data_IF_430328171466
#
_entry.id   IF_430328171466
#
_cell.length_a   1.000
_cell.length_b   1.000
_cell.length_c   1.000
_cell.angle_alpha   90.00
_cell.angle_beta   90.00
_cell.angle_gamma   90.00
#
_symmetry.space_group_name_H-M   'P 1'
#
loop_
_entity.id
_entity.type
_entity.pdbx_description
1 polymer ?
#
# COMPACT_ATOMS: atom_id res chain seq x y z
N UNK A 1 -10.46 -35.13 2.38
CA UNK A 1 -10.25 -33.93 3.05
C UNK A 1 -10.60 -33.01 2.54
N UNK A 2 -11.24 -31.47 2.85
CA UNK A 2 -11.22 -30.93 2.34
C UNK A 2 -9.97 -29.45 1.90
N UNK A 3 -9.49 -29.38 1.16
CA UNK A 3 -9.11 -27.90 1.27
C UNK A 3 -9.00 -26.58 0.92
N UNK A 4 -8.55 -25.99 2.31
CA UNK A 4 -8.83 -24.54 2.40
C UNK A 4 -8.19 -23.75 2.09
N UNK A 5 -8.19 -22.54 0.65
CA UNK A 5 -7.27 -21.56 0.88
C UNK A 5 -7.79 -20.05 0.79
N UNK A 6 -7.11 -19.51 1.44
CA UNK A 6 -7.47 -18.29 1.10
C UNK A 6 -7.25 -17.01 -0.11
N UNK A 7 -8.05 -16.90 -0.28
CA UNK A 7 -8.07 -15.78 -1.92
C UNK A 7 -8.29 -14.71 -1.51
N UNK A 8 -7.96 -13.46 -2.27
CA UNK A 8 -8.34 -12.32 -2.25
C UNK A 8 -9.61 -11.98 -2.50
N UNK A 9 -10.74 -10.61 -2.65
CA UNK A 9 -11.59 -10.59 -2.97
C UNK A 9 -12.67 -10.90 -4.05
N UNK A 10 -13.14 -11.39 -3.95
CA UNK A 10 -14.24 -12.21 -5.09
C UNK A 10 -13.29 -13.52 -5.62
N UNK A 11 -12.73 -14.38 -4.83
CA UNK A 11 -11.91 -15.44 -4.71
C UNK A 11 -10.74 -15.29 -5.80
N UNK A 12 -9.99 -14.04 -6.10
CA UNK A 12 -8.64 -13.80 -6.84
C UNK A 12 -7.57 -14.07 -6.41
N UNK A 13 -6.32 -14.37 -6.60
CA UNK A 13 -5.13 -14.65 -6.14
C UNK A 13 -4.25 -13.92 -6.60
N UNK A 14 -4.39 -12.97 -7.39
CA UNK A 14 -3.25 -11.99 -7.49
C UNK A 14 -3.49 -10.52 -6.91
N UNK A 15 -3.08 -9.96 -6.50
CA UNK A 15 -2.97 -8.28 -5.83
C UNK A 15 -2.16 -7.40 -6.24
N UNK A 16 -2.47 -5.94 -7.01
CA UNK A 16 -1.44 -5.22 -6.85
C UNK A 16 -1.74 -4.10 -6.03
N UNK A 17 -0.78 -3.48 -5.51
CA UNK A 17 -0.50 -2.15 -4.94
C UNK A 17 0.25 -1.18 -5.16
N UNK A 18 0.26 0.14 -5.62
CA UNK A 18 1.38 0.90 -5.83
C UNK A 18 1.36 1.86 -4.55
N UNK A 19 3.02 2.62 -4.61
CA UNK A 19 3.28 3.69 -3.14
C UNK A 19 4.38 4.88 -4.17
N UNK A 20 3.64 5.57 -3.55
CA UNK A 20 4.70 6.67 -4.21
C UNK A 20 4.85 7.58 -2.85
N UNK A 21 5.97 8.55 -3.05
CA UNK A 21 6.48 9.54 -2.02
C UNK A 21 6.72 10.55 -2.33
N UNK A 22 6.34 11.81 -1.38
CA UNK A 22 7.29 12.48 -0.85
C UNK A 22 5.78 13.76 -1.87
N UNK A 23 4.74 13.40 -2.53
CA UNK A 23 3.71 13.97 -2.65
C UNK A 23 3.74 15.43 -3.85
N UNK A 24 4.67 14.89 -4.66
CA UNK A 24 5.00 15.92 -5.85
C UNK A 24 3.83 16.38 -7.01
N UNK A 25 3.97 17.64 -7.17
CA UNK A 25 2.50 17.49 -8.53
C UNK A 25 2.62 17.01 -9.47
N UNK A 26 3.25 15.65 -10.06
CA UNK A 26 3.18 15.07 -10.72
C UNK A 26 2.12 13.85 -10.34
N UNK A 27 1.59 14.14 -9.04
CA UNK A 27 0.86 12.71 -8.34
C UNK A 27 -0.35 13.12 -9.00
N UNK A 28 -0.98 14.56 -9.39
CA UNK A 28 -2.00 14.73 -10.54
C UNK A 28 -2.27 14.28 -11.51
N UNK A 29 -0.99 13.56 -12.49
CA UNK A 29 -0.61 13.18 -13.85
C UNK A 29 -1.39 11.07 -13.22
N UNK A 30 -0.30 11.06 -12.35
CA UNK A 30 0.08 9.56 -12.00
C UNK A 30 -2.02 9.38 -11.35
N UNK A 31 -2.25 10.13 -10.30
CA UNK A 31 -3.80 9.49 -9.85
C UNK A 31 -4.73 9.61 -11.32
N UNK A 32 -4.41 10.33 -12.40
CA UNK A 32 -5.50 10.44 -13.64
C UNK A 32 -5.29 9.34 -14.43
N UNK A 33 -3.47 8.83 -14.22
CA UNK A 33 -3.83 7.37 -15.44
C UNK A 33 -4.19 6.30 -14.05
N UNK A 34 -4.17 6.28 -12.61
CA UNK A 34 -4.44 4.95 -12.34
C UNK A 34 -5.99 5.19 -12.08
N UNK A 35 -6.93 6.10 -12.12
CA UNK A 35 -8.11 6.09 -12.20
C UNK A 35 -8.61 5.76 -13.50
N UNK A 36 -8.37 6.06 -14.34
CA UNK A 36 -8.40 5.76 -15.63
C UNK A 36 -8.57 4.50 -15.55
N UNK A 37 -7.23 3.62 -15.27
CA UNK A 37 -7.32 1.79 -15.36
C UNK A 37 -7.95 1.93 -14.08
N UNK A 38 -8.25 1.77 -13.13
CA UNK A 38 -8.86 1.29 -11.96
C UNK A 38 -8.10 0.72 -11.24
N UNK A 39 -6.70 1.43 -11.00
CA UNK A 39 -5.54 1.38 -10.22
C UNK A 39 -5.62 2.03 -8.62
N UNK A 40 -5.02 1.44 -7.15
CA UNK A 40 -4.96 2.17 -6.56
C UNK A 40 -3.40 2.13 -6.12
N UNK A 41 -3.41 3.26 -5.49
CA UNK A 41 -2.14 3.55 -5.18
C UNK A 41 -2.27 4.03 -3.29
N UNK A 42 -1.01 3.87 -2.95
CA UNK A 42 -0.72 4.83 -1.42
C UNK A 42 0.00 5.35 -1.58
N UNK A 43 0.23 7.02 -0.80
CA UNK A 43 0.72 8.14 -1.29
C UNK A 43 1.37 8.82 -0.02
N UNK A 44 2.76 8.53 0.25
CA UNK A 44 3.41 8.74 1.25
C UNK A 44 3.60 10.32 1.71
N UNK A 45 3.17 10.97 2.07
CA UNK A 45 3.18 12.85 2.15
C UNK A 45 4.02 13.17 3.30
N UNK A 46 4.38 13.87 3.19
CA UNK A 46 5.45 15.14 4.26
C UNK A 46 4.49 16.45 4.86
N UNK A 47 3.67 16.06 5.50
CA UNK A 47 2.44 17.48 6.34
C UNK A 47 2.95 18.31 6.25
N UNK A 48 4.52 18.84 6.49
CA UNK A 48 5.28 19.72 7.38
C UNK A 48 5.83 20.22 5.82
N UNK A 49 5.85 19.79 4.62
CA UNK A 49 6.64 20.71 3.29
C UNK A 49 5.63 20.65 2.53
N UNK A 50 3.81 20.69 2.64
CA UNK A 50 3.04 21.45 1.46
C UNK A 50 3.22 22.88 1.48
N UNK A 51 3.25 23.50 0.26
CA UNK A 51 2.95 24.96 0.11
C UNK A 51 2.53 25.75 0.87
N UNK A 52 1.30 25.51 1.72
CA UNK A 52 0.83 26.46 2.02
C UNK A 52 0.79 25.71 3.73
N UNK A 53 1.58 25.05 4.10
CA UNK A 53 1.91 24.70 5.76
C UNK A 53 2.72 25.62 6.19
N UNK A 54 3.64 26.19 5.79
CA UNK A 54 5.21 27.04 6.95
C UNK A 54 5.54 28.16 5.78
N UNK A 55 5.03 28.94 4.84
CA UNK A 55 5.46 30.20 5.11
C UNK A 55 6.44 30.20 3.85
N UNK A 56 7.76 30.66 3.52
CA UNK A 56 8.97 31.13 3.15
C UNK A 56 9.74 30.07 2.68
N UNK A 57 9.59 28.55 3.63
CA UNK A 57 10.01 27.39 3.25
C UNK A 57 9.37 26.32 2.66
N UNK A 58 8.00 26.73 1.85
CA UNK A 58 7.22 25.91 0.94
C UNK A 58 8.02 25.20 -0.15
N UNK A 59 8.13 24.07 -0.33
CA UNK A 59 8.29 23.37 -1.65
C UNK A 59 7.31 23.19 -2.85
N UNK A 60 7.27 24.31 -3.69
CA UNK A 60 6.34 24.60 -4.67
C UNK A 60 6.52 23.57 -5.37
N UNK A 61 7.20 22.22 -5.13
CA UNK A 61 6.69 21.22 -6.54
C UNK A 61 6.10 20.28 -5.84
N UNK A 62 5.48 20.53 -4.65
CA UNK A 62 4.17 19.54 -4.24
C UNK A 62 3.18 19.77 -4.05
N UNK A 63 2.18 19.23 -3.98
CA UNK A 63 0.85 19.23 -4.13
C UNK A 63 0.27 20.36 -2.92
N UNK A 64 -0.86 21.18 -3.13
CA UNK A 64 -1.05 21.70 -1.96
C UNK A 64 -2.06 20.71 -0.76
N UNK A 65 -1.88 21.28 0.87
CA UNK A 65 -2.80 20.88 1.48
C UNK A 65 -4.55 20.63 1.04
N UNK A 66 -5.13 21.55 0.19
CA UNK A 66 -6.37 21.94 -0.15
C UNK A 66 -7.05 21.01 -1.22
N UNK A 67 -5.69 20.00 -1.53
CA UNK A 67 -5.89 19.42 -3.04
C UNK A 67 -6.34 17.78 -2.61
N UNK A 68 -5.17 17.91 -0.94
CA UNK A 68 -5.22 16.30 -1.13
C UNK A 68 -6.50 15.46 -0.53
N UNK A 69 -7.71 15.77 -0.55
CA UNK A 69 -9.01 15.05 -0.02
C UNK A 69 -9.31 14.94 -1.30
N UNK A 70 -9.69 15.81 -2.46
CA UNK A 70 -10.06 15.36 -3.84
C UNK A 70 -8.68 14.45 -4.78
N UNK A 71 -7.55 15.14 -4.71
CA UNK A 71 -6.71 14.29 -5.39
C UNK A 71 -6.18 12.97 -5.35
N UNK A 72 -6.49 12.62 -3.80
CA UNK A 72 -6.64 11.10 -3.21
C UNK A 72 -7.53 10.40 -3.14
N UNK A 73 -9.18 10.96 -3.03
CA UNK A 73 -10.08 10.06 -3.53
C UNK A 73 -10.28 8.98 -3.86
N UNK A 74 -10.05 7.45 -3.16
CA UNK A 74 -10.70 6.44 -3.89
C UNK A 74 -9.00 5.73 -3.63
N UNK A 75 -7.93 6.55 -3.00
CA UNK A 75 -6.05 5.88 -3.10
C UNK A 75 -5.96 6.18 -1.25
N UNK A 76 -5.28 5.61 -0.57
CA UNK A 76 -4.52 6.18 0.71
C UNK A 76 -3.95 7.31 0.57
N UNK A 77 -4.09 7.95 1.58
CA UNK A 77 -2.58 8.77 2.14
C UNK A 77 -2.60 8.07 3.44
N UNK A 78 -0.70 8.49 3.28
CA UNK A 78 0.05 7.69 4.28
C UNK A 78 1.36 8.67 4.58
N UNK A 79 2.19 8.21 5.86
CA UNK A 79 3.22 9.56 6.45
C UNK A 79 4.57 8.80 5.55
N UNK A 80 5.26 10.18 5.45
CA UNK A 80 6.56 10.09 5.33
C UNK A 80 7.24 10.63 6.16
N UNK A 81 6.87 11.26 7.33
CA UNK A 81 7.43 12.01 8.56
C UNK A 81 7.11 13.71 7.76
N UNK A 82 6.88 14.22 8.76
CA UNK A 82 6.09 16.07 8.74
C UNK A 82 7.80 16.09 7.79
N UNK A 83 9.01 16.34 8.22
CA UNK A 83 10.40 17.35 7.83
C UNK A 83 11.03 16.51 6.69
N UNK A 84 10.86 15.40 6.44
CA UNK A 84 11.79 14.37 5.84
C UNK A 84 12.94 13.39 6.31
N UNK A 85 13.48 13.87 7.51
CA UNK A 85 14.56 13.64 8.23
C UNK A 85 15.45 11.85 7.78
N UNK A 86 16.38 11.85 7.64
CA UNK A 86 16.89 10.95 7.89
C UNK A 86 16.75 10.12 9.35
N UNK A 87 15.87 9.84 9.66
CA UNK A 87 15.42 9.52 10.45
C UNK A 87 16.34 8.28 11.93
N UNK A 88 17.08 7.68 11.38
CA UNK A 88 17.98 6.21 11.93
C UNK A 88 19.27 7.56 12.62
N UNK A 89 19.44 8.75 12.05
CA UNK A 89 20.09 9.77 12.82
C UNK A 89 19.56 10.46 13.94
N UNK A 90 18.06 10.71 14.02
CA UNK A 90 17.50 10.78 14.91
C UNK A 90 17.02 11.18 16.35
N UNK A 91 17.29 11.10 17.37
CA UNK A 91 16.50 10.46 18.61
C UNK A 91 15.29 9.98 18.52
N UNK A 92 14.62 9.22 19.11
CA UNK A 92 13.44 8.48 19.39
C UNK A 92 12.44 9.16 19.59
N UNK A 93 12.62 9.94 20.70
CA UNK A 93 11.29 11.56 20.78
C UNK A 93 11.30 12.25 19.48
N UNK A 94 12.21 13.05 18.73
CA UNK A 94 11.84 13.61 17.49
C UNK A 94 11.30 12.38 16.39
N UNK A 95 11.49 11.75 16.34
CA UNK A 95 11.20 10.48 15.60
C UNK A 95 9.72 10.33 16.10
N UNK A 96 9.10 10.31 16.98
CA UNK A 96 8.02 10.02 17.37
C UNK A 96 7.01 11.27 17.27
N UNK A 97 7.80 12.71 17.17
CA UNK A 97 7.48 14.18 17.27
C UNK A 97 7.07 14.16 15.39
N UNK A 98 8.24 13.87 14.33
CA UNK A 98 8.11 13.88 13.25
C UNK A 98 6.40 12.47 12.63
N UNK A 99 6.68 11.13 13.32
CA UNK A 99 5.58 10.55 13.08
C UNK A 99 4.14 10.97 13.17
N UNK A 100 3.98 11.51 14.57
CA UNK A 100 2.57 12.02 14.88
C UNK A 100 2.34 13.37 14.49
N UNK A 101 3.02 14.68 14.22
CA UNK A 101 3.13 15.34 13.56
C UNK A 101 2.75 15.37 12.25
N UNK A 102 3.00 14.52 11.64
CA UNK A 102 2.82 14.38 10.17
C UNK A 102 1.54 13.46 10.20
N UNK A 103 1.21 12.64 10.82
CA UNK A 103 -0.21 12.07 10.92
C UNK A 103 -1.11 13.08 11.51
N UNK A 104 -1.21 14.20 12.25
CA UNK A 104 -2.10 14.91 12.72
C UNK A 104 -2.32 15.68 11.64
N UNK A 105 -1.26 16.38 10.75
CA UNK A 105 -1.37 16.96 9.17
C UNK A 105 -2.47 16.45 8.15
N UNK A 106 -1.89 14.97 8.44
CA UNK A 106 -2.55 14.17 7.10
C UNK A 106 -3.55 14.26 7.75
N UNK A 107 -4.40 13.17 8.90
CA UNK A 107 -5.64 12.97 9.31
C UNK A 107 -6.40 14.11 9.33
N UNK A 108 -5.88 15.55 9.72
CA UNK A 108 -6.64 16.82 9.57
C UNK A 108 -7.45 17.41 7.91
N UNK A 109 -7.21 16.59 6.77
CA UNK A 109 -7.04 16.67 5.50
C UNK A 109 -7.52 15.59 4.64
N UNK A 110 -7.68 14.34 5.68
CA UNK A 110 -8.23 13.07 4.76
C UNK A 110 -9.50 12.69 5.48
N UNK A 111 -9.35 13.01 7.09
CA UNK A 111 -10.69 13.06 8.21
C UNK A 111 -11.16 11.25 8.00
N UNK A 112 -9.74 10.33 8.38
CA UNK A 112 -9.46 9.04 8.36
C UNK A 112 -8.13 8.82 9.28
N UNK A 113 -8.35 7.89 9.93
CA UNK A 113 -6.99 7.70 11.03
C UNK A 113 -6.10 7.35 9.81
N UNK A 114 -4.67 7.80 9.78
CA UNK A 114 -3.28 7.82 8.55
C UNK A 114 -2.50 6.38 9.56
N UNK A 115 -2.31 5.37 8.91
CA UNK A 115 -1.51 4.11 9.63
C UNK A 115 -0.39 3.51 9.06
N UNK A 116 -0.24 4.11 7.61
CA UNK A 116 0.76 3.40 6.89
C UNK A 116 2.10 4.52 7.37
N UNK A 117 3.36 4.29 7.23
CA UNK A 117 4.70 5.01 6.41
C UNK A 117 5.17 4.35 5.75
N UNK A 118 6.33 5.30 4.74
CA UNK A 118 7.72 5.12 4.07
C UNK A 118 8.67 5.83 4.52
N UNK A 119 9.47 5.00 5.19
CA UNK A 119 11.11 5.93 5.37
C UNK A 119 12.00 6.28 4.36
N UNK A 120 11.67 7.50 5.60
CA UNK A 120 12.37 8.85 4.27
C UNK A 120 14.21 8.23 4.09
N UNK A 121 14.74 8.51 3.04
CA UNK A 121 15.80 8.16 3.03
C UNK A 121 16.18 6.59 2.61
N UNK A 122 14.98 5.52 3.23
CA UNK A 122 15.45 4.45 3.70
C UNK A 122 15.70 4.28 4.74
N UNK A 123 15.63 5.13 5.63
CA UNK A 123 16.85 4.88 6.93
C UNK A 123 15.54 4.69 8.05
N UNK A 124 15.94 3.24 8.89
CA UNK A 124 14.98 2.74 10.09
C UNK A 124 16.28 1.97 11.02
N UNK A 125 15.65 1.99 12.42
CA UNK A 125 16.30 1.07 13.14
C UNK A 125 15.44 0.33 13.51
N UNK A 126 16.20 -0.61 14.39
CA UNK A 126 15.19 -1.57 15.01
C UNK A 126 14.55 -1.12 16.39
N UNK A 127 14.94 0.06 17.14
CA UNK A 127 14.18 1.06 17.65
C UNK A 127 13.19 1.78 17.43
N UNK A 128 13.16 2.14 16.30
CA UNK A 128 12.27 2.78 15.04
C UNK A 128 11.01 1.65 15.15
N UNK A 129 11.35 0.64 14.38
CA UNK A 129 10.79 -0.20 14.48
C UNK A 129 9.77 -0.36 15.49
N UNK A 130 10.19 -0.63 16.40
CA UNK A 130 9.43 -0.98 17.89
C UNK A 130 8.58 0.30 18.62
N UNK A 131 9.03 0.95 18.09
CA UNK A 131 8.27 2.21 18.63
C UNK A 131 7.14 2.40 17.01
N UNK A 132 6.83 1.87 16.66
CA UNK A 132 5.94 2.65 15.23
C UNK A 132 4.43 1.66 15.74
N UNK A 133 4.62 0.79 16.52
CA UNK A 133 3.19 -0.01 16.80
C UNK A 133 2.30 1.19 17.88
N UNK A 134 2.92 1.43 18.66
CA UNK A 134 3.02 2.47 19.98
C UNK A 134 2.36 3.71 19.21
N UNK A 135 2.92 4.17 18.09
CA UNK A 135 2.39 5.87 17.36
C UNK A 135 1.30 5.28 16.25
N UNK A 136 0.57 4.16 16.42
CA UNK A 136 -0.50 3.68 15.16
C UNK A 136 -0.29 3.39 14.06
N UNK A 137 1.44 3.23 13.51
CA UNK A 137 1.32 2.84 12.89
C UNK A 137 1.23 1.32 12.49
N UNK A 138 0.76 1.11 11.25
CA UNK A 138 0.20 -0.72 10.90
C UNK A 138 1.20 -1.16 10.36
N UNK A 139 2.10 -0.30 9.35
CA UNK A 139 3.05 -0.92 8.22
C UNK A 139 3.79 -0.14 7.65
N UNK A 140 4.91 -0.20 7.01
CA UNK A 140 5.92 0.77 7.12
C UNK A 140 6.92 0.20 5.85
N UNK A 141 7.09 0.53 4.56
CA UNK A 141 7.88 0.93 3.31
C UNK A 141 9.36 0.70 3.57
N UNK A 142 10.36 0.28 2.91
CA UNK A 142 11.36 0.10 2.83
C UNK A 142 11.56 0.65 1.70
N UNK A 143 12.70 1.28 1.36
CA UNK A 143 13.46 1.37 -0.09
C UNK A 143 14.00 -0.54 -0.59
N UNK A 144 14.26 -0.40 -1.05
CA UNK A 144 14.51 -1.95 -2.32
C UNK A 144 13.68 -2.36 -2.94
N UNK A 145 14.07 -3.29 -3.56
CA UNK A 145 13.22 -4.44 -4.52
C UNK A 145 13.64 -5.95 -4.13
N UNK A 146 13.01 -6.62 -4.36
CA UNK A 146 13.05 -8.26 -3.99
C UNK A 146 13.22 -8.78 -5.48
N UNK A 147 12.12 -8.21 -6.52
CA UNK A 147 11.79 -9.04 -7.44
C UNK A 147 11.09 -10.36 -7.81
N UNK A 148 10.35 -10.34 -6.75
CA UNK A 148 9.42 -11.68 -6.86
C UNK A 148 7.80 -10.95 -6.48
N UNK A 149 6.71 -12.10 -6.52
CA UNK A 149 5.91 -11.94 -6.18
C UNK A 149 4.78 -12.49 -5.00
N UNK A 150 5.96 -12.94 -3.77
CA UNK A 150 5.57 -13.39 -2.71
C UNK A 150 4.87 -12.53 -1.96
N UNK A 151 4.08 -12.54 -0.65
CA UNK A 151 3.27 -11.90 0.42
C UNK A 151 4.91 -11.40 1.26
N UNK A 152 4.50 -10.18 1.83
CA UNK A 152 5.62 -9.96 2.97
C UNK A 152 5.51 -10.55 4.25
N UNK A 153 6.69 -10.63 4.71
CA UNK A 153 6.99 -11.34 6.05
C UNK A 153 6.74 -10.39 7.11
N UNK A 154 7.30 -9.62 6.89
CA UNK A 154 7.56 -8.06 8.10
C UNK A 154 7.04 -7.17 7.49
N UNK A 155 5.85 -6.19 8.57
CA UNK A 155 4.76 -5.53 7.93
C UNK A 155 5.58 -4.14 8.23
N UNK A 156 6.85 -3.92 9.06
CA UNK A 156 7.64 -2.51 9.33
C UNK A 156 8.75 -2.67 8.42
N UNK A 157 9.15 -3.94 7.67
CA UNK A 157 10.04 -4.30 6.50
C UNK A 157 9.50 -4.26 5.54
N UNK A 158 8.79 -3.84 5.16
CA UNK A 158 7.73 -4.12 3.59
C UNK A 158 8.25 -3.74 2.71
N UNK A 159 8.79 -4.53 1.67
CA UNK A 159 9.88 -4.18 0.85
C UNK A 159 8.82 -4.55 -0.52
N UNK A 160 9.20 -3.54 -1.88
CA UNK A 160 8.43 -3.91 -3.29
C UNK A 160 9.03 -4.98 -3.73
N UNK A 161 7.97 -5.70 -5.04
CA UNK A 161 8.55 -6.08 -6.01
C UNK A 161 9.33 -5.22 -6.70
N UNK A 162 9.41 -4.15 -7.28
CA UNK A 162 10.12 -3.15 -8.39
C UNK A 162 10.37 -1.86 -7.65
N UNK A 163 10.64 -1.07 -8.44
CA UNK A 163 10.98 0.56 -8.46
C UNK A 163 10.26 0.29 -9.74
N UNK A 164 9.50 1.53 -10.18
CA UNK A 164 9.06 1.44 -11.47
C UNK A 164 9.48 2.05 -12.48
N UNK A 165 10.96 2.15 -12.20
CA UNK A 165 12.41 2.53 -12.71
C UNK A 165 12.97 1.58 -13.41
N UNK A 166 12.53 0.01 -12.91
CA UNK A 166 13.13 -1.23 -13.03
C UNK A 166 12.30 -1.99 -13.76
N UNK A 167 12.55 -2.64 -15.02
CA UNK A 167 12.02 -3.30 -15.99
C UNK A 167 10.27 -3.85 -15.24
N UNK A 168 9.70 -2.59 -15.23
CA UNK A 168 8.46 -2.47 -14.93
C UNK A 168 7.19 -3.34 -16.07
N UNK A 169 7.59 -3.07 -17.46
CA UNK A 169 6.66 -3.79 -18.20
C UNK A 169 6.74 -5.12 -18.14
N UNK A 170 7.97 -5.81 -17.73
CA UNK A 170 8.74 -6.93 -17.74
C UNK A 170 7.80 -7.83 -17.06
N UNK A 171 8.30 -6.97 -15.48
CA UNK A 171 7.25 -7.42 -14.24
C UNK A 171 5.73 -7.76 -14.14
N UNK A 172 5.12 -6.39 -14.80
CA UNK A 172 3.93 -6.94 -15.35
C UNK A 172 2.93 -8.03 -16.05
N UNK A 173 4.49 -8.40 -17.28
CA UNK A 173 3.87 -9.61 -17.89
C UNK A 173 4.16 -10.71 -17.04
N UNK A 174 5.01 -10.63 -16.47
CA UNK A 174 5.34 -11.71 -15.74
C UNK A 174 4.22 -11.97 -14.68
N UNK A 175 3.49 -10.99 -14.06
CA UNK A 175 2.84 -11.21 -12.97
C UNK A 175 1.22 -11.49 -13.55
N UNK A 176 0.93 -10.56 -14.35
CA UNK A 176 -0.50 -11.31 -15.37
C UNK A 176 -0.03 -12.74 -16.00
N UNK A 177 0.97 -13.36 -16.13
CA UNK A 177 1.38 -14.73 -16.53
C UNK A 177 0.51 -15.74 -15.26
N UNK A 178 0.99 -15.34 -14.42
CA UNK A 178 1.13 -16.24 -12.59
C UNK A 178 -0.53 -17.06 -13.04
N UNK A 179 -0.69 -18.68 -12.93
CA UNK A 179 -2.13 -19.10 -12.60
C UNK A 179 -2.05 -20.18 -11.74
N UNK A 180 -1.05 -19.98 -11.06
CA UNK A 180 -1.45 -21.49 -9.82
C UNK A 180 -1.61 -20.91 -9.03
N UNK A 181 -2.87 -20.99 -9.16
CA UNK A 181 -4.27 -20.54 -7.68
C UNK A 181 -4.00 -20.92 -6.00
N UNK A 182 -3.10 -22.26 -5.72
CA UNK A 182 -2.39 -22.37 -4.51
C UNK A 182 -1.85 -21.47 -3.82
N UNK A 183 -1.06 -20.45 -4.64
CA UNK A 183 -0.07 -19.14 -4.00
C UNK A 183 -1.06 -18.27 -4.31
N UNK A 184 -0.61 -17.40 -3.41
CA UNK A 184 -1.28 -15.84 -3.82
C UNK A 184 -0.34 -15.03 -3.84
N UNK A 185 -0.42 -13.76 -4.53
CA UNK A 185 0.62 -13.17 -5.54
C UNK A 185 0.53 -11.67 -5.12
N UNK A 186 1.28 -11.29 -4.70
CA UNK A 186 1.31 -9.58 -4.72
C UNK A 186 1.92 -9.22 -5.89
N UNK A 187 1.82 -8.02 -6.89
CA UNK A 187 3.05 -7.01 -7.15
C UNK A 187 2.68 -5.72 -6.61
N UNK A 188 3.66 -5.24 -5.51
CA UNK A 188 4.30 -4.02 -5.22
C UNK A 188 4.99 -3.08 -5.62
N UNK A 189 4.62 -2.45 -6.54
CA UNK A 189 5.38 -1.13 -7.34
C UNK A 189 5.49 -0.02 -6.56
N UNK A 190 6.97 1.11 -6.08
CA UNK A 190 7.40 2.05 -5.59
C UNK A 190 7.79 2.67 -6.44
N UNK A 191 7.98 4.35 -5.76
CA UNK A 191 8.72 5.23 -6.77
C UNK A 191 8.50 6.91 -6.51
N UNK A 192 8.76 7.48 -6.98
CA UNK A 192 8.39 9.06 -6.42
C UNK A 192 7.31 9.44 -8.28
N UNK A 193 7.01 10.17 -8.19
CA UNK A 193 5.65 10.43 -8.89
C UNK A 193 6.72 11.77 -10.06
N UNK A 194 7.93 12.45 -9.51
CA UNK A 194 8.76 13.30 -10.55
C UNK A 194 9.54 12.45 -11.05
N UNK A 195 9.93 11.62 -10.66
CA UNK A 195 10.84 10.66 -11.82
C UNK A 195 10.40 10.49 -13.02
N UNK A 196 8.89 10.50 -13.59
CA UNK A 196 8.57 10.39 -14.96
C UNK A 196 8.66 11.42 -15.84
N UNK A 197 8.59 12.77 -14.93
CA UNK A 197 9.14 13.67 -15.57
C UNK A 197 9.97 14.19 -15.33
N UNK A 198 10.86 13.89 -14.63
CA UNK A 198 12.60 14.09 -14.57
C UNK A 198 13.02 13.05 -15.70
N UNK A 199 12.86 12.39 -15.86
CA UNK A 199 13.25 10.70 -16.96
C UNK A 199 12.66 10.83 -18.29
N UNK A 200 11.58 11.72 -18.37
CA UNK A 200 10.85 11.70 -19.98
C UNK A 200 10.01 10.63 -20.14
N UNK A 201 9.97 10.21 -19.11
CA UNK A 201 9.15 8.16 -19.18
C UNK A 201 7.79 8.44 -18.78
N UNK A 202 7.31 9.33 -18.97
CA UNK A 202 5.40 8.95 -18.66
C UNK A 202 4.80 7.67 -19.72
N UNK A 203 4.55 7.60 -20.46
CA UNK A 203 4.77 6.74 -21.41
C UNK A 203 5.36 5.15 -21.06
N UNK A 204 6.31 4.90 -20.01
CA UNK A 204 6.51 4.15 -19.05
C UNK A 204 4.64 3.25 -18.31
N UNK A 205 4.59 4.58 -17.44
CA UNK A 205 3.43 4.34 -16.41
C UNK A 205 2.32 4.38 -17.78
N UNK A 206 2.03 4.55 -18.23
CA UNK A 206 0.58 4.51 -19.40
C UNK A 206 0.49 2.82 -19.76
N UNK A 207 1.82 2.94 -20.23
CA UNK A 207 1.75 1.33 -20.69
C UNK A 207 1.43 0.35 -19.99
N UNK A 208 2.36 0.22 -18.54
CA UNK A 208 1.88 -0.64 -17.52
C UNK A 208 0.69 -0.54 -17.10
N UNK A 209 0.07 0.34 -16.80
CA UNK A 209 -1.56 0.94 -16.28
C UNK A 209 -2.47 0.32 -17.75
N UNK A 210 -2.21 0.38 -18.85
CA UNK A 210 -2.94 -0.24 -19.63
C UNK A 210 -2.58 -1.99 -19.75
N UNK A 211 -1.66 -2.07 -19.59
CA UNK A 211 -1.14 -3.48 -19.29
C UNK A 211 -2.00 -4.91 -18.04
N UNK A 212 -1.74 -3.91 -16.94
CA UNK A 212 -2.52 -4.65 -16.07
C UNK A 212 -3.81 -4.40 -15.25
N UNK A 213 -4.52 -2.97 -15.83
CA UNK A 213 -5.17 -2.48 -15.63
C UNK A 213 -6.55 -2.89 -15.81
N UNK A 214 -7.97 -2.57 -15.20
CA UNK A 214 -8.86 -3.41 -15.31
C UNK A 214 -9.09 -4.75 -15.75
N UNK A 215 -8.06 -5.67 -15.07
CA UNK A 215 -8.51 -6.91 -14.92
C UNK A 215 -9.36 -7.61 -13.55
N UNK A 216 -10.19 -8.66 -14.15
CA UNK A 216 -10.83 -9.25 -13.51
C UNK A 216 -10.36 -10.26 -12.73
N UNK A 217 -9.08 -10.97 -12.50
CA UNK A 217 -8.26 -11.50 -12.41
C UNK A 217 -7.10 -11.12 -10.88
N UNK A 218 -7.62 -9.69 -11.08
CA UNK A 218 -6.11 -8.76 -10.27
C UNK A 218 -7.56 -8.10 -9.29
N UNK A 219 -6.37 -8.12 -7.66
CA UNK A 219 -7.72 -7.32 -6.44
C UNK A 219 -6.29 -6.15 -6.95
N UNK A 220 -6.79 -4.55 -7.00
CA UNK A 220 -6.42 -3.51 -7.08
C UNK A 220 -6.66 -3.13 -5.55
N UNK A 221 -5.39 -2.93 -5.04
CA UNK A 221 -5.57 -2.25 -3.31
C UNK A 221 -4.52 -1.25 -3.15
N UNK A 222 -4.93 -0.78 -1.89
CA UNK A 222 -4.17 0.27 -1.48
C UNK A 222 -2.77 -0.79 -0.36
N UNK A 223 -2.10 -0.24 0.04
CA UNK A 223 -1.14 -0.77 1.19
C UNK A 223 -1.99 -1.12 2.73
N UNK A 224 -2.87 -0.15 2.84
CA UNK A 224 -3.44 -0.64 4.06
C UNK A 224 -4.56 -1.67 4.05
N UNK A 225 -5.16 -1.46 3.34
CA UNK A 225 -6.50 -2.59 2.58
C UNK A 225 -6.00 -3.67 2.49
N UNK A 226 -4.35 -4.43 1.93
CA UNK A 226 -3.64 -5.10 1.40
C UNK A 226 -3.39 -5.48 2.90
N UNK A 227 -3.08 -5.05 3.87
CA UNK A 227 -2.25 -5.43 5.04
C UNK A 227 -3.66 -6.21 6.18
N UNK A 228 -4.49 -5.32 5.69
CA UNK A 228 -6.00 -5.37 6.96
C UNK A 228 -6.56 -6.63 6.20
N UNK A 229 -6.64 -6.61 5.43
CA UNK A 229 -7.36 -8.17 4.62
C UNK A 229 -6.49 -9.15 4.90
N UNK A 230 -5.14 -9.00 4.26
CA UNK A 230 -3.78 -10.52 4.83
C UNK A 230 -4.03 -10.82 6.19
N UNK A 231 -4.20 -9.87 7.61
CA UNK A 231 -5.05 -9.99 8.62
C UNK A 231 -5.95 -10.59 9.37
N UNK A 232 -7.04 -10.02 8.23
CA UNK A 232 -8.43 -10.85 8.18
C UNK A 232 -8.38 -12.11 8.59
N UNK A 233 -7.43 -12.51 7.02
CA UNK A 233 -7.62 -13.81 6.70
C UNK A 233 -6.60 -14.91 7.63
N UNK A 234 -5.65 -14.16 8.40
CA UNK A 234 -4.84 -15.43 9.20
C UNK A 234 -5.62 -14.95 10.33
N UNK A 235 -6.31 -14.44 10.76
CA UNK A 235 -7.05 -14.42 12.06
C UNK A 235 -8.94 -15.63 11.91
N UNK A 236 -8.49 -16.17 10.88
CA UNK A 236 -9.98 -17.02 10.77
C UNK A 236 -9.43 -18.28 11.49
N UNK A 237 -10.63 -18.68 12.16
CA UNK A 237 -11.16 -19.39 12.78
C UNK A 237 -11.68 -21.17 12.30
N UNK A 238 -11.31 -22.02 12.15
CA UNK A 238 -12.00 -23.25 11.28
C UNK A 238 -12.62 -24.33 12.52
N UNK A 239 -13.80 -24.76 12.54
CA UNK A 239 -14.13 -26.29 13.34
C UNK A 239 -13.12 -27.03 12.87
N UNK A 240 -12.85 -28.05 13.63
CA UNK A 240 -11.99 -29.36 13.51
C UNK A 240 -12.54 -30.08 12.34
N UNK A 241 -14.06 -30.29 11.88
CA UNK A 241 -14.65 -30.82 11.23
C UNK A 241 -14.78 -29.97 9.58
N UNK A 242 -14.26 -29.09 9.83
CA UNK A 242 -14.11 -28.40 8.59
C UNK A 242 -15.87 -27.49 8.42
N UNK A 243 -16.73 -27.58 9.21
CA UNK A 243 -17.93 -27.16 8.58
C UNK A 243 -18.03 -26.15 8.90
N UNK A 244 -17.67 -25.17 9.93
CA UNK A 244 -17.37 -23.96 10.07
C UNK A 244 -16.54 -22.95 10.22
N UNK A 245 -16.84 -21.93 9.79
CA UNK A 245 -15.53 -20.84 10.07
C UNK A 245 -15.96 -19.89 10.62
N UNK A 246 -14.95 -18.88 11.82
CA UNK A 246 -15.56 -17.91 12.62
C UNK A 246 -14.58 -17.06 11.98
N UNK A 247 -14.73 -15.53 11.30
CA UNK A 247 -14.24 -14.43 10.98
C UNK A 247 -14.14 -13.14 11.80
N UNK A 248 -13.46 -13.24 12.99
CA UNK A 248 -13.10 -12.08 14.21
C UNK A 248 -13.37 -10.47 13.57
N UNK A 249 -12.77 -10.38 11.96
CA UNK A 249 -12.71 -8.97 11.55
C UNK A 249 -14.09 -8.70 10.93
N UNK A 250 -14.26 -7.45 10.97
CA UNK A 250 -15.18 -6.61 10.12
C UNK A 250 -15.64 -6.74 8.77
N UNK A 251 -14.04 -7.28 7.89
CA UNK A 251 -14.01 -7.32 6.30
C UNK A 251 -14.64 -8.59 6.16
N UNK A 252 -15.41 -8.67 5.04
CA UNK A 252 -15.40 -10.06 4.29
C UNK A 252 -14.69 -10.58 3.96
N UNK A 253 -13.90 -11.62 3.93
CA UNK A 253 -13.03 -12.86 3.56
C UNK A 253 -13.20 -13.91 2.78
N UNK A 254 -12.45 -13.81 1.49
CA UNK A 254 -13.01 -14.66 0.50
C UNK A 254 -11.99 -16.27 1.03
N UNK A 255 -12.46 -17.50 1.12
CA UNK A 255 -11.72 -18.76 0.48
C UNK A 255 -12.04 -19.50 -0.27
N UNK A 256 -11.20 -20.28 -0.79
CA UNK A 256 -11.46 -21.45 -1.71
C UNK A 256 -11.73 -22.54 -0.91
N UNK A 257 -12.52 -23.24 -0.97
CA UNK A 257 -12.88 -25.15 -0.86
C UNK A 257 -13.08 -25.84 -1.79
N UNK A 258 -12.16 -27.08 -2.10
CA UNK A 258 -11.90 -27.80 -2.77
C UNK A 258 -12.48 -27.08 -4.35
N UNK A 259 -12.30 -25.77 -5.00
CA UNK A 259 -12.46 -25.10 -5.52
C UNK A 259 -13.35 -24.39 -5.62
N UNK A 260 -14.35 -24.22 -4.94
CA UNK A 260 -15.43 -23.82 -4.79
C UNK A 260 -15.35 -21.97 -4.10
N UNK A 261 -15.52 -20.97 -4.45
CA UNK A 261 -15.03 -19.74 -3.80
C UNK A 261 -16.43 -19.25 -3.11
N UNK A 262 -16.07 -19.35 -1.54
CA UNK A 262 -17.02 -18.63 -0.23
C UNK A 262 -16.73 -17.69 0.27
N UNK A 263 -17.52 -16.71 0.14
CA UNK A 263 -17.51 -15.27 1.03
C UNK A 263 -17.61 -15.62 2.81
N UNK A 264 -16.89 -15.40 3.40
CA UNK A 264 -16.86 -15.44 4.72
C UNK A 264 -17.24 -14.37 5.37
N UNK A 265 -18.51 -13.51 5.88
CA UNK A 265 -19.12 -12.51 6.55
C UNK A 265 -18.03 -12.37 8.10
N UNK A 266 -18.48 -10.96 8.59
CA UNK A 266 -18.30 -11.20 9.89
C UNK A 266 -19.15 -12.16 11.01
N UNK A 267 -18.44 -12.55 11.96
CA UNK A 267 -18.91 -14.07 12.44
C UNK A 267 -18.96 -15.21 11.99
N UNK A 268 -19.43 -16.01 12.46
CA UNK A 268 -19.91 -17.55 11.81
C UNK A 268 -20.50 -18.23 10.69
N UNK A 269 -19.77 -18.06 10.01
CA UNK A 269 -20.05 -19.09 8.58
C UNK A 269 -20.19 -20.17 8.74
N UNK A 270 -21.01 -20.90 8.37
CA UNK A 270 -20.92 -22.69 7.59
C UNK A 270 -20.62 -22.47 5.93
N UNK A 271 -20.10 -23.63 5.84
CA UNK A 271 -19.11 -23.63 4.68
C UNK A 271 -19.26 -25.44 4.30
#
# INVERSE_FOLDING_TARGET
>A
MKQYYLCYPGGKFKALTMSYDDGRTEDRRLVEIFNRWGLKGTFHLNGGRFPDAFGDKADHDRISMSEVADLYQGHEVACHTLTHPTIERCPLPQVAQEILEDRKVLESLTEYPVQGLSYPNGSFTQAIIDLLPALGIEYSRVVGSHHHYGLPKDWYRWQATCHHNHDLLKHGAEFIGLEKKQYLYLMYVWGHSFEFSRDDNWSLMESFAEQVGQRDDIWYCTNLEFKRYMDAGRQLIYTVDGGQVLNLSQLPVWISVDGEIIQLNSGLNRI
#
